data_IF_100261609250
#
_entry.id   IF_100261609250
#
_cell.length_a   1.000
_cell.length_b   1.000
_cell.length_c   1.000
_cell.angle_alpha   90.00
_cell.angle_beta   90.00
_cell.angle_gamma   90.00
#
_symmetry.space_group_name_H-M   'P 1'
#
loop_
_entity.id
_entity.type
_entity.pdbx_description
1 polymer ?
#
# COMPACT_ATOMS: atom_id res chain seq x y z
N UNK A 1 -17.30 1.24 -10.24
CA UNK A 1 -16.69 0.49 -9.11
C UNK A 1 -15.18 0.05 -9.76
N UNK A 2 -15.37 -0.69 -11.03
CA UNK A 2 -13.90 -1.26 -11.00
C UNK A 2 -12.85 -0.16 -11.68
N UNK A 3 -13.03 0.88 -12.58
CA UNK A 3 -12.19 2.02 -12.33
C UNK A 3 -11.88 2.40 -11.47
N UNK A 4 -12.54 2.46 -10.45
CA UNK A 4 -12.14 3.44 -9.28
C UNK A 4 -11.33 2.70 -8.13
N UNK A 5 -11.65 1.37 -8.16
CA UNK A 5 -10.42 0.56 -7.34
C UNK A 5 -9.03 0.29 -8.55
N UNK A 6 -9.59 0.21 -9.37
CA UNK A 6 -8.02 0.18 -10.28
C UNK A 6 -7.00 1.68 -10.08
N UNK A 7 -8.02 2.83 -10.06
CA UNK A 7 -7.39 3.99 -9.68
C UNK A 7 -6.13 4.17 -8.17
N UNK A 8 -7.79 3.68 -7.68
CA UNK A 8 -7.21 3.68 -5.95
C UNK A 8 -5.26 2.24 -5.72
N UNK A 9 -5.63 0.97 -6.31
CA UNK A 9 -4.59 0.40 -6.37
C UNK A 9 -3.10 0.79 -6.92
N UNK A 10 -3.17 1.96 -8.28
CA UNK A 10 -2.42 2.69 -8.79
C UNK A 10 -1.93 3.47 -7.76
N UNK A 11 -2.77 3.79 -7.13
CA UNK A 11 -2.29 5.32 -6.42
C UNK A 11 -1.45 4.95 -5.21
N UNK A 12 -2.47 3.70 -4.53
CA UNK A 12 -1.49 3.40 -3.20
C UNK A 12 0.26 2.48 -3.43
N UNK A 13 -0.17 2.11 -4.66
CA UNK A 13 1.17 1.15 -5.23
C UNK A 13 2.39 2.14 -5.52
N UNK A 14 1.85 3.49 -5.88
CA UNK A 14 2.49 4.58 -6.45
C UNK A 14 3.37 5.49 -4.77
N UNK A 15 2.80 5.57 -3.87
CA UNK A 15 3.14 5.79 -2.75
C UNK A 15 3.94 4.86 -1.88
N UNK A 16 3.37 3.90 -1.81
CA UNK A 16 4.42 2.51 -0.88
C UNK A 16 5.94 2.51 -1.83
N UNK A 17 6.02 2.64 -2.68
CA UNK A 17 7.12 2.62 -4.28
C UNK A 17 7.26 3.55 -3.74
N UNK A 18 7.13 4.64 -3.72
CA UNK A 18 7.91 6.10 -2.71
C UNK A 18 8.46 6.11 -1.79
N UNK A 19 7.47 5.57 -0.58
CA UNK A 19 8.17 5.23 0.75
C UNK A 19 9.30 4.17 1.09
N UNK A 20 9.70 3.17 -0.29
CA UNK A 20 10.89 2.22 -0.47
C UNK A 20 11.79 2.98 -0.87
N UNK A 21 11.88 3.84 -1.49
CA UNK A 21 13.07 5.07 -2.31
C UNK A 21 13.33 5.87 -0.76
N UNK A 22 12.43 5.86 -0.18
CA UNK A 22 13.02 7.13 0.88
C UNK A 22 13.50 6.42 1.99
N UNK A 23 13.32 4.99 2.48
CA UNK A 23 13.54 3.94 3.16
C UNK A 23 15.08 3.72 2.81
N UNK A 24 15.06 3.88 1.91
CA UNK A 24 16.79 2.99 0.85
C UNK A 24 17.12 1.56 0.60
N UNK A 25 15.72 1.13 0.13
CA UNK A 25 15.22 -0.12 -0.03
C UNK A 25 16.19 -0.20 -1.52
N UNK A 26 16.63 -1.36 -2.29
CA UNK A 26 16.63 -1.98 -3.48
C UNK A 26 15.44 -1.60 -4.61
N UNK A 27 15.60 -1.16 -5.69
CA UNK A 27 14.06 -1.73 -6.56
C UNK A 27 13.53 -2.98 -7.08
N UNK A 28 14.56 -3.61 -6.88
CA UNK A 28 14.76 -5.18 -7.56
C UNK A 28 14.41 -6.56 -5.93
N UNK A 29 14.51 -5.77 -4.82
CA UNK A 29 14.35 -6.26 -3.93
C UNK A 29 12.65 -7.07 -4.00
N UNK A 30 12.42 -8.07 -2.98
CA UNK A 30 11.38 -8.31 -2.39
C UNK A 30 11.46 -8.02 -0.97
N UNK A 31 10.34 -7.21 -0.93
CA UNK A 31 10.26 -7.28 0.93
C UNK A 31 9.20 -7.84 1.15
N UNK A 32 9.33 -8.51 2.47
CA UNK A 32 8.14 -9.31 3.06
C UNK A 32 6.87 -8.54 3.10
N UNK A 33 6.28 -7.20 3.26
CA UNK A 33 5.03 -6.92 3.67
C UNK A 33 5.26 -5.60 3.63
N UNK A 34 3.94 -5.37 2.93
CA UNK A 34 3.39 -3.71 2.94
C UNK A 34 2.53 -3.55 3.96
N UNK A 35 2.19 -2.49 4.43
CA UNK A 35 1.10 -2.55 5.43
C UNK A 35 -0.03 -1.14 5.51
N UNK A 36 -1.32 -1.03 5.14
CA UNK A 36 -1.89 0.00 4.75
C UNK A 36 -3.08 0.08 6.00
N UNK A 37 -3.24 1.31 6.94
CA UNK A 37 -3.88 1.46 7.61
C UNK A 37 -5.04 2.40 7.44
N UNK A 38 -5.98 2.87 8.37
CA UNK A 38 -7.01 3.87 8.45
C UNK A 38 -7.60 4.52 6.67
N UNK A 39 -7.68 3.06 5.90
CA UNK A 39 -8.78 3.32 4.93
C UNK A 39 -10.13 2.98 5.55
N UNK A 40 -10.88 3.86 4.44
CA UNK A 40 -12.45 3.88 4.90
C UNK A 40 -12.51 2.08 4.69
N UNK A 41 -13.94 1.94 4.82
CA UNK A 41 -14.70 0.38 4.68
C UNK A 41 -15.06 0.18 2.76
N UNK A 42 -15.10 1.66 2.16
CA UNK A 42 -15.32 1.62 0.42
C UNK A 42 -14.41 1.43 -0.04
N UNK A 43 -12.85 2.11 0.18
CA UNK A 43 -11.51 1.77 0.03
C UNK A 43 -10.98 0.75 0.10
N UNK A 44 -11.23 -0.09 1.86
CA UNK A 44 -10.93 -1.04 2.03
C UNK A 44 -11.48 -2.49 1.43
N UNK A 45 -12.77 -2.55 1.03
CA UNK A 45 -13.20 -3.36 0.00
C UNK A 45 -12.74 -3.45 -1.29
N UNK A 46 -12.27 -2.03 -2.00
CA UNK A 46 -11.80 -2.23 -2.91
C UNK A 46 -10.57 -2.61 -3.32
N UNK A 47 -9.87 -2.40 -2.83
CA UNK A 47 -8.04 -2.95 -2.66
C UNK A 47 -8.01 -4.52 -1.88
N UNK A 48 -8.83 -4.86 -0.86
CA UNK A 48 -8.40 -6.11 -0.15
C UNK A 48 -8.98 -7.33 -1.23
N UNK A 49 -9.86 -7.40 -2.39
CA UNK A 49 -9.47 -8.36 -3.29
C UNK A 49 -8.56 -7.91 -4.47
N UNK A 50 -8.03 -7.03 -4.57
CA UNK A 50 -6.51 -6.58 -5.01
C UNK A 50 -5.01 -6.73 -4.39
N UNK A 51 -5.27 -7.71 -2.89
CA UNK A 51 -4.11 -7.28 -2.73
C UNK A 51 -2.84 -8.33 -2.95
N UNK A 52 -3.13 -9.13 -4.05
CA UNK A 52 -1.82 -9.85 -4.74
C UNK A 52 -1.40 -8.99 -5.67
N UNK A 53 -2.34 -7.88 -6.51
CA UNK A 53 -2.14 -7.01 -7.56
C UNK A 53 -1.36 -6.00 -7.26
N UNK A 54 -1.68 -5.31 -6.02
CA UNK A 54 -0.63 -4.50 -5.25
C UNK A 54 0.32 -5.05 -4.81
N UNK A 55 0.30 -6.48 -4.14
CA UNK A 55 1.87 -7.35 -4.16
C UNK A 55 2.92 -6.94 -4.83
N UNK A 56 2.48 -7.45 -6.31
CA UNK A 56 3.28 -7.64 -7.55
C UNK A 56 3.50 -6.06 -7.87
N UNK A 57 2.67 -5.19 -7.56
CA UNK A 57 3.06 -4.01 -8.21
C UNK A 57 4.24 -3.11 -6.95
N UNK A 58 4.46 -3.50 -5.92
CA UNK A 58 5.06 -2.86 -5.20
C UNK A 58 6.34 -3.92 -4.43
N UNK A 59 6.50 -5.24 -5.36
CA UNK A 59 7.44 -6.05 -4.85
C UNK A 59 7.70 -6.14 -3.57
N UNK A 60 6.44 -6.85 -2.77
CA UNK A 60 6.45 -7.03 -1.70
C UNK A 60 5.55 -8.69 -1.64
N UNK A 61 6.20 -9.95 -0.16
CA UNK A 61 5.45 -10.58 -0.56
C UNK A 61 3.44 -10.89 0.07
N UNK A 62 3.51 -9.95 0.75
CA UNK A 62 2.36 -9.65 1.32
C UNK A 62 1.66 -7.92 1.58
N UNK A 63 0.64 -7.93 1.29
CA UNK A 63 0.01 -6.97 1.50
C UNK A 63 -0.98 -6.71 2.88
N UNK A 64 -0.97 -5.93 3.94
CA UNK A 64 -1.28 -6.76 4.74
C UNK A 64 -2.41 -4.62 5.22
N UNK A 65 -3.99 -5.16 5.64
CA UNK A 65 -4.79 -3.87 6.13
C UNK A 65 -4.75 -3.68 7.92
N UNK A 66 -4.10 -4.24 8.37
CA UNK A 66 -3.49 -4.38 9.87
C UNK A 66 -2.36 -3.82 10.41
N UNK A 67 -2.19 -3.63 11.76
CA UNK A 67 -0.53 -3.40 11.91
C UNK A 67 0.64 -4.28 12.07
N UNK A 68 1.64 -4.47 10.87
CA UNK A 68 2.40 -5.35 11.19
C UNK A 68 3.50 -5.02 10.84
N UNK A 69 3.89 -3.68 10.36
CA UNK A 69 5.13 -3.35 10.16
C UNK A 69 5.69 -2.34 12.02
N UNK A 70 6.81 -2.14 12.05
CA UNK A 70 7.21 -0.99 13.34
C UNK A 70 7.01 0.12 12.76
N UNK A 71 7.44 1.10 12.00
CA UNK A 71 7.34 2.37 11.66
C UNK A 71 6.29 2.58 10.50
N UNK A 72 5.71 3.42 10.60
CA UNK A 72 4.46 4.12 9.62
C UNK A 72 4.61 5.20 9.42
N UNK A 73 4.94 5.61 7.94
CA UNK A 73 4.30 7.23 7.59
C UNK A 73 2.78 7.44 7.46
N UNK A 74 2.59 8.78 7.55
CA UNK A 74 1.56 9.23 7.52
C UNK A 74 1.25 10.12 5.80
N UNK A 75 0.25 9.57 5.17
CA UNK A 75 -0.09 10.02 4.00
C UNK A 75 -1.61 10.59 3.58
N UNK A 76 -1.89 11.11 2.57
CA UNK A 76 -2.86 11.45 2.00
C UNK A 76 -3.36 10.69 0.96
N UNK A 77 -4.51 10.56 0.60
CA UNK A 77 -5.22 9.97 -0.51
C UNK A 77 -7.18 10.57 -0.50
N UNK A 78 -6.73 11.80 -1.80
CA UNK A 78 -7.79 12.16 -1.96
C UNK A 78 -9.03 12.77 -0.43
N UNK A 79 -8.06 13.42 0.08
CA UNK A 79 -8.41 14.38 1.36
C UNK A 79 -8.87 13.37 2.85
N UNK A 80 -8.43 11.61 2.43
CA UNK A 80 -8.41 10.40 3.65
C UNK A 80 -7.25 10.73 4.07
N UNK A 81 -6.27 11.15 5.14
CA UNK A 81 -5.54 10.10 6.01
C UNK A 81 -5.24 8.51 6.07
N UNK A 82 -4.16 8.33 5.60
CA UNK A 82 -3.94 6.83 5.86
C UNK A 82 -2.38 6.88 6.67
N UNK A 83 -2.23 5.79 7.12
CA UNK A 83 -0.93 5.28 7.48
C UNK A 83 -0.33 4.18 6.22
N UNK A 84 1.04 4.63 6.54
CA UNK A 84 1.51 3.44 4.92
C UNK A 84 2.87 3.10 5.61
N UNK A 85 3.03 1.72 5.49
CA UNK A 85 4.74 1.42 5.46
C UNK A 85 5.22 0.01 4.60
N UNK A 86 6.57 -0.21 4.53
CA UNK A 86 6.86 -1.15 3.66
C UNK A 86 8.57 -1.68 4.50
N UNK A 87 8.22 -3.17 4.73
CA UNK A 87 9.46 -3.64 5.52
C UNK A 87 9.81 -5.40 4.62
#
# INVERSE_FOLDING_TARGET
>A
KEMMAKGLVKDVARRLQTLRKERGYNPTDVLEVASILELDDESLEMIKDRGEELAFLVRVKKVNFEKSCKEYKEDDIDGQKIKISVE
#
